data_IF_388990218214
#
_entry.id   IF_388990218214
#
_cell.length_a   1.000
_cell.length_b   1.000
_cell.length_c   1.000
_cell.angle_alpha   90.00
_cell.angle_beta   90.00
_cell.angle_gamma   90.00
#
_symmetry.space_group_name_H-M   'P 1'
#
loop_
_entity.id
_entity.type
_entity.pdbx_description
1 polymer ?
#
# COMPACT_ATOMS: atom_id res chain seq x y z
N UNK A 1 -7.69 -12.19 8.06
CA UNK A 1 -8.53 -12.21 9.32
C UNK A 1 -9.24 -11.30 9.26
N UNK A 2 -10.28 -10.95 9.65
CA UNK A 2 -11.19 -9.57 10.10
C UNK A 2 -11.59 -9.66 11.71
N UNK A 3 -10.76 -8.40 12.04
CA UNK A 3 -10.50 -8.16 13.51
C UNK A 3 -12.43 -7.52 13.71
N UNK A 4 -13.24 -7.54 14.24
CA UNK A 4 -14.10 -6.89 14.44
C UNK A 4 -14.57 -6.20 15.70
N UNK A 5 -14.26 -5.04 15.85
CA UNK A 5 -14.82 -4.88 17.45
C UNK A 5 -14.57 -2.59 16.96
N UNK A 6 -15.15 -1.93 18.15
CA UNK A 6 -15.13 -0.87 18.51
C UNK A 6 -13.70 -0.32 18.53
N UNK A 7 -12.93 -1.16 19.44
CA UNK A 7 -11.79 -0.78 19.81
C UNK A 7 -10.54 -2.32 19.06
N UNK A 8 -9.55 -1.21 19.23
CA UNK A 8 -8.82 -2.12 18.46
C UNK A 8 -7.49 -3.02 19.30
N UNK A 9 -7.54 -4.31 18.97
CA UNK A 9 -6.93 -5.62 19.85
C UNK A 9 -5.26 -5.05 20.49
N UNK A 10 -4.77 -5.07 21.59
CA UNK A 10 -3.51 -5.17 22.14
C UNK A 10 -2.98 -5.82 21.26
N UNK A 11 -1.31 -5.62 21.22
CA UNK A 11 -0.32 -6.91 20.78
C UNK A 11 -0.80 -8.06 21.56
N UNK A 12 -0.85 -8.34 22.54
CA UNK A 12 -1.22 -9.21 23.44
C UNK A 12 -2.25 -10.05 23.20
N UNK A 13 -3.67 -9.17 22.92
CA UNK A 13 -4.63 -9.90 22.60
C UNK A 13 -4.51 -10.42 21.17
N UNK A 14 -4.08 -9.61 20.17
CA UNK A 14 -3.35 -9.99 18.75
C UNK A 14 -2.63 -11.45 18.74
N UNK A 15 -2.20 -11.87 19.61
CA UNK A 15 -0.92 -12.58 19.84
C UNK A 15 -1.63 -13.64 20.20
N UNK A 16 -2.74 -13.74 21.46
CA UNK A 16 -3.10 -14.89 22.03
C UNK A 16 -4.39 -15.44 20.52
N UNK A 17 -4.85 -14.73 19.43
CA UNK A 17 -5.83 -15.46 18.75
C UNK A 17 -4.52 -15.73 17.52
N UNK A 18 -3.52 -14.78 17.34
CA UNK A 18 -2.51 -15.36 16.34
C UNK A 18 -1.82 -16.97 16.73
N UNK A 19 -1.72 -17.09 17.76
CA UNK A 19 -1.05 -18.09 18.53
C UNK A 19 -2.19 -19.52 18.30
N UNK A 20 -3.68 -19.31 18.21
CA UNK A 20 -4.52 -20.52 17.69
C UNK A 20 -4.30 -20.72 16.00
N UNK A 21 -4.45 -19.78 15.44
CA UNK A 21 -4.19 -19.75 14.17
C UNK A 21 -2.93 -20.39 13.77
N UNK A 22 -1.51 -20.24 14.00
CA UNK A 22 -0.49 -20.29 13.99
C UNK A 22 -0.56 -21.91 14.19
N UNK A 23 -0.69 -22.15 15.55
CA UNK A 23 -0.80 -23.79 15.68
C UNK A 23 -1.46 -24.80 15.05
N UNK A 24 -2.71 -24.49 14.06
CA UNK A 24 -3.24 -25.42 13.02
C UNK A 24 -2.38 -25.32 11.89
N UNK A 25 -1.94 -23.75 11.37
CA UNK A 25 -1.18 -23.61 10.27
C UNK A 25 0.53 -24.49 10.17
N UNK A 26 0.84 -24.84 11.09
CA UNK A 26 2.26 -25.58 11.95
C UNK A 26 1.79 -27.42 11.67
N UNK A 27 0.64 -27.44 11.64
CA UNK A 27 0.12 -29.12 11.70
C UNK A 27 -0.15 -29.09 10.23
N UNK A 28 -0.71 -27.80 9.28
CA UNK A 28 -0.75 -28.33 7.97
C UNK A 28 0.34 -28.64 7.07
N UNK A 29 1.59 -27.62 7.53
CA UNK A 29 2.57 -27.74 7.11
C UNK A 29 3.63 -29.18 7.20
N UNK A 30 3.42 -29.63 8.63
CA UNK A 30 3.71 -30.84 8.88
C UNK A 30 3.37 -32.37 7.84
N UNK A 31 2.49 -31.86 7.10
CA UNK A 31 1.36 -32.59 6.77
C UNK A 31 0.58 -33.40 6.97
N UNK A 32 -0.74 -33.01 6.30
CA UNK A 32 -2.41 -34.12 6.91
C UNK A 32 -3.57 -34.68 5.98
N UNK A 33 -3.59 -35.68 6.27
CA UNK A 33 -4.27 -36.66 5.43
C UNK A 33 -5.61 -36.13 5.06
N UNK A 34 -6.11 -35.75 3.90
CA UNK A 34 -7.65 -34.60 3.88
C UNK A 34 -7.90 -35.45 2.95
N UNK A 35 -9.82 -35.84 2.63
CA UNK A 35 -10.63 -36.58 2.20
C UNK A 35 -10.70 -35.22 0.85
N UNK A 36 -10.24 -35.68 -0.28
CA UNK A 36 -10.11 -34.82 -1.32
C UNK A 36 -11.20 -35.41 -2.16
N UNK A 37 -12.27 -34.26 -2.69
CA UNK A 37 -14.07 -34.80 -3.12
C UNK A 37 -13.33 -35.13 -4.53
N UNK A 38 -14.55 -36.34 -4.83
CA UNK A 38 -14.31 -37.11 -5.88
C UNK A 38 -12.72 -38.53 -5.50
N UNK A 39 -12.82 -38.41 -4.49
CA UNK A 39 -11.81 -39.56 -4.33
C UNK A 39 -11.83 -40.51 -3.29
N UNK A 40 -11.98 -41.59 -3.18
CA UNK A 40 -12.04 -42.71 -1.78
C UNK A 40 -11.11 -43.07 -0.76
N UNK A 41 -9.34 -42.63 -1.26
CA UNK A 41 -8.65 -42.54 -0.17
C UNK A 41 -8.63 -41.02 -0.11
N UNK A 42 -7.32 -41.01 1.50
CA UNK A 42 -7.13 -39.83 1.88
C UNK A 42 -5.69 -39.69 1.38
N UNK A 43 -5.72 -38.25 0.77
CA UNK A 43 -4.65 -37.29 0.18
C UNK A 43 -3.87 -36.74 1.57
N UNK A 44 -2.21 -36.89 1.55
CA UNK A 44 -1.62 -35.80 2.45
C UNK A 44 -1.66 -34.52 1.26
N UNK A 45 -2.33 -33.24 2.23
CA UNK A 45 -2.13 -32.34 1.51
C UNK A 45 -0.95 -31.84 2.89
N UNK A 46 -0.30 -30.86 2.08
CA UNK A 46 0.81 -29.49 2.85
C UNK A 46 -0.22 -27.95 2.60
N UNK A 47 -0.13 -27.30 3.47
CA UNK A 47 -0.63 -26.30 3.51
C UNK A 47 0.60 -24.82 3.65
N UNK A 48 1.12 -23.81 3.12
CA UNK A 48 1.92 -23.12 3.49
C UNK A 48 1.20 -21.62 3.79
N UNK A 49 1.95 -20.85 4.55
CA UNK A 49 1.04 -19.56 4.55
C UNK A 49 2.87 -18.49 3.79
N UNK A 50 2.17 -17.70 2.99
CA UNK A 50 3.51 -17.93 1.62
C UNK A 50 3.19 -16.11 2.08
N UNK A 51 2.38 -15.09 2.67
CA UNK A 51 2.52 -13.61 2.32
C UNK A 51 1.40 -13.29 3.52
N UNK A 52 1.47 -12.01 4.42
CA UNK A 52 0.70 -11.37 5.27
C UNK A 52 0.00 -10.24 4.04
N UNK A 53 -0.78 -9.74 4.00
CA UNK A 53 -1.42 -8.52 3.38
C UNK A 53 -2.12 -7.93 4.31
N UNK A 54 -1.62 -7.05 4.76
CA UNK A 54 -2.55 -5.74 5.68
C UNK A 54 -2.08 -4.00 5.19
N UNK A 55 -2.26 -3.58 5.42
CA UNK A 55 -2.08 -2.20 5.97
C UNK A 55 -0.52 -2.13 6.97
N UNK A 56 -0.04 -0.83 6.63
CA UNK A 56 1.38 -0.75 7.04
C UNK A 56 0.92 -0.80 8.75
N UNK A 57 0.55 -0.12 8.98
CA UNK A 57 0.49 -0.26 10.69
C UNK A 57 0.20 -1.70 11.11
N UNK A 58 -0.91 -2.39 11.00
CA UNK A 58 -1.58 -3.54 10.70
C UNK A 58 -0.62 -4.49 10.65
N UNK A 59 0.37 -4.40 10.10
CA UNK A 59 1.69 -4.97 9.43
C UNK A 59 2.62 -5.30 10.84
N UNK A 60 3.04 -3.99 11.29
CA UNK A 60 3.99 -3.67 12.11
C UNK A 60 3.65 -4.30 13.54
N UNK A 61 2.41 -4.17 13.78
CA UNK A 61 1.65 -4.60 14.82
C UNK A 61 1.67 -6.51 14.96
N UNK A 62 1.36 -6.87 13.61
CA UNK A 62 1.15 -8.27 13.60
C UNK A 62 2.27 -8.91 13.79
N UNK A 63 3.07 -8.64 13.03
CA UNK A 63 4.71 -8.86 13.44
C UNK A 63 5.73 -8.50 14.79
N UNK A 64 4.54 -7.73 15.12
CA UNK A 64 5.48 -7.18 16.71
C UNK A 64 6.76 -6.61 16.44
N UNK A 65 6.69 -5.48 15.51
CA UNK A 65 7.65 -4.42 15.36
C UNK A 65 7.59 -3.01 15.01
N UNK A 66 8.62 -2.45 15.71
CA UNK A 66 8.55 -1.03 15.87
C UNK A 66 7.72 -0.31 14.89
N UNK A 67 6.84 0.93 14.82
CA UNK A 67 6.37 1.56 14.20
C UNK A 67 7.19 1.98 13.08
N UNK A 68 6.27 1.66 11.73
CA UNK A 68 6.76 2.41 10.31
C UNK A 68 7.08 3.99 10.21
N UNK A 69 6.82 4.68 11.40
CA UNK A 69 7.00 5.96 11.79
C UNK A 69 7.91 5.84 12.80
N UNK A 70 8.91 4.75 13.12
CA UNK A 70 9.71 5.15 14.42
C UNK A 70 11.14 5.62 13.37
N UNK A 71 11.58 6.28 14.38
CA UNK A 71 13.17 7.10 14.01
C UNK A 71 14.42 5.99 14.07
N UNK A 72 13.90 4.62 14.37
CA UNK A 72 14.91 3.75 14.63
C UNK A 72 14.35 2.56 14.44
N UNK A 73 14.66 1.28 13.73
CA UNK A 73 13.87 0.02 12.99
C UNK A 73 12.70 0.08 12.68
N UNK A 74 12.50 1.33 11.66
CA UNK A 74 11.36 1.69 10.84
C UNK A 74 11.15 0.57 9.79
N UNK A 75 12.70 0.35 9.14
CA UNK A 75 12.64 -0.91 7.84
C UNK A 75 13.29 -2.11 8.88
N UNK A 76 12.55 -3.12 8.40
CA UNK A 76 13.10 -4.94 9.19
C UNK A 76 14.03 -5.42 8.13
N UNK A 77 15.30 -4.58 7.91
CA UNK A 77 16.15 -5.31 6.41
C UNK A 77 16.68 -6.60 6.70
N UNK A 78 17.10 -7.01 8.40
CA UNK A 78 17.89 -8.25 8.50
C UNK A 78 16.66 -9.18 9.43
N UNK A 79 15.31 -9.92 8.67
CA UNK A 79 14.78 -10.86 9.21
C UNK A 79 15.10 -11.88 10.11
N UNK A 80 16.34 -12.35 10.28
CA UNK A 80 16.84 -13.45 11.25
C UNK A 80 17.72 -12.53 12.34
N UNK A 81 17.94 -10.98 12.34
CA UNK A 81 18.06 -10.61 13.51
C UNK A 81 16.60 -10.34 14.52
N UNK A 82 15.70 -9.85 13.23
CA UNK A 82 14.60 -9.94 14.24
C UNK A 82 13.59 -11.04 14.86
N UNK A 83 13.58 -12.11 14.19
CA UNK A 83 14.03 -13.67 14.57
C UNK A 83 14.06 -13.62 15.84
N UNK A 84 15.83 -13.85 16.16
CA UNK A 84 16.20 -14.04 17.15
C UNK A 84 16.01 -13.24 18.44
N UNK A 85 15.66 -11.69 18.29
CA UNK A 85 15.03 -11.04 19.03
C UNK A 85 13.78 -11.02 19.36
N UNK A 86 12.88 -11.51 18.57
CA UNK A 86 11.57 -12.12 19.09
C UNK A 86 11.56 -13.17 19.67
N UNK A 87 12.16 -14.45 19.98
CA UNK A 87 12.02 -15.44 20.61
C UNK A 87 13.06 -15.00 22.11
N UNK A 88 14.13 -14.06 21.68
CA UNK A 88 14.23 -13.98 23.49
C UNK A 88 13.57 -13.15 24.30
N UNK A 89 12.86 -11.80 23.07
CA UNK A 89 11.71 -11.08 23.85
C UNK A 89 10.37 -11.87 24.54
N UNK A 90 10.04 -13.36 23.75
CA UNK A 90 9.02 -14.33 24.44
C UNK A 90 9.19 -15.04 25.75
N UNK A 91 10.72 -15.47 25.96
CA UNK A 91 11.12 -16.38 27.00
C UNK A 91 11.52 -15.06 28.43
N UNK A 92 11.27 -14.08 28.08
CA UNK A 92 12.02 -12.94 28.74
C UNK A 92 10.78 -12.59 30.12
N UNK A 93 11.48 -11.69 30.86
CA UNK A 93 10.48 -11.14 31.77
C UNK A 93 10.32 -9.93 31.45
N UNK A 94 9.44 -9.25 31.71
CA UNK A 94 8.43 -7.76 31.18
C UNK A 94 9.22 -6.59 30.93
N UNK A 95 10.11 -6.39 32.21
CA UNK A 95 11.24 -5.30 31.96
C UNK A 95 12.42 -5.92 30.74
N UNK A 96 12.91 -6.97 30.75
CA UNK A 96 13.55 -7.16 29.46
C UNK A 96 12.96 -7.08 28.36
N UNK A 97 12.04 -7.58 28.17
CA UNK A 97 11.07 -7.30 26.95
C UNK A 97 11.17 -6.22 26.34
N UNK A 98 10.44 -4.57 27.09
CA UNK A 98 10.45 -3.51 27.06
C UNK A 98 12.18 -3.26 26.61
N UNK A 99 13.17 -3.35 27.13
CA UNK A 99 14.28 -3.51 26.76
C UNK A 99 14.90 -3.97 25.77
N UNK A 100 14.59 -5.03 24.97
CA UNK A 100 14.57 -5.93 23.66
C UNK A 100 14.12 -4.93 22.74
N UNK A 101 12.67 -4.24 22.64
CA UNK A 101 12.04 -4.06 22.18
C UNK A 101 12.64 -2.19 21.76
N UNK A 102 12.83 -1.63 22.97
CA UNK A 102 14.12 -0.42 22.47
C UNK A 102 15.05 -0.53 22.18
N UNK A 103 15.60 -1.44 22.32
CA UNK A 103 17.04 -1.24 21.64
C UNK A 103 17.08 -2.17 20.28
N UNK A 104 16.35 -2.94 20.00
CA UNK A 104 16.19 -3.77 18.50
C UNK A 104 14.68 -3.82 17.51
N UNK A 105 13.96 -2.61 18.32
CA UNK A 105 12.39 -2.83 17.70
C UNK A 105 11.48 -3.78 17.32
N UNK A 106 11.49 -4.55 18.57
CA UNK A 106 10.87 -6.34 18.27
C UNK A 106 10.29 -6.75 19.35
N UNK A 107 8.97 -7.01 19.39
CA UNK A 107 8.35 -7.90 20.36
C UNK A 107 8.34 -9.33 19.50
N UNK A 108 7.58 -10.03 20.46
CA UNK A 108 7.17 -11.26 20.11
C UNK A 108 5.75 -11.38 19.36
N UNK A 109 5.93 -11.88 17.93
CA UNK A 109 4.93 -12.68 17.29
C UNK A 109 4.73 -14.16 17.06
N UNK A 110 3.47 -14.56 17.13
CA UNK A 110 3.26 -16.13 17.33
C UNK A 110 3.88 -16.20 15.39
N UNK A 111 3.51 -15.45 14.56
CA UNK A 111 4.10 -15.81 12.97
C UNK A 111 5.48 -16.44 13.12
N UNK A 112 6.40 -16.04 14.27
CA UNK A 112 7.71 -16.60 13.83
C UNK A 112 7.92 -17.76 14.75
N UNK A 113 7.14 -18.49 14.96
CA UNK A 113 6.91 -20.22 15.08
C UNK A 113 7.37 -20.66 13.34
N UNK A 114 6.32 -19.65 12.71
CA UNK A 114 6.23 -20.67 11.58
C UNK A 114 7.11 -20.95 10.83
N UNK A 115 7.84 -22.32 10.11
CA UNK A 115 8.99 -22.74 9.47
C UNK A 115 8.81 -21.81 7.93
N UNK A 116 10.10 -21.05 7.74
CA UNK A 116 10.41 -19.92 6.34
C UNK A 116 9.19 -18.92 6.64
N UNK A 117 8.56 -18.62 7.84
CA UNK A 117 8.46 -17.46 7.69
C UNK A 117 9.35 -15.70 8.19
N UNK A 118 9.94 -15.31 7.27
CA UNK A 118 10.39 -13.74 7.95
C UNK A 118 9.75 -12.99 7.22
N UNK A 119 9.84 -12.61 8.80
CA UNK A 119 9.02 -10.99 8.98
C UNK A 119 9.22 -10.18 8.20
N UNK A 120 10.63 -9.89 7.05
CA UNK A 120 10.68 -8.63 6.83
C UNK A 120 10.11 -8.75 5.02
N UNK A 121 10.29 -10.44 4.49
CA UNK A 121 9.90 -10.89 3.00
C UNK A 121 8.88 -11.77 3.12
N UNK A 122 7.91 -11.72 4.03
CA UNK A 122 6.59 -12.80 4.14
C UNK A 122 5.89 -11.54 4.49
N UNK A 123 6.19 -10.47 5.13
CA UNK A 123 4.64 -9.13 5.57
C UNK A 123 5.06 -8.65 3.49
N UNK A 124 3.43 -7.98 3.05
CA UNK A 124 3.60 -7.19 2.07
C UNK A 124 3.61 -5.76 2.38
N UNK A 125 4.50 -5.02 2.11
CA UNK A 125 4.02 -3.68 1.54
C UNK A 125 3.18 -3.52 0.54
N UNK A 126 2.15 -3.19 0.74
CA UNK A 126 0.76 -3.55 0.20
C UNK A 126 0.34 -2.39 -0.79
N UNK A 127 0.50 -2.81 -2.40
CA UNK A 127 0.29 -1.62 -3.01
C UNK A 127 -0.51 -0.54 -3.14
N UNK A 128 -1.90 -0.87 -2.90
CA UNK A 128 -2.71 0.23 -2.94
C UNK A 128 -2.41 1.35 -1.78
N UNK A 129 -2.15 0.70 -0.18
CA UNK A 129 -2.53 1.82 0.96
C UNK A 129 -1.17 2.33 0.32
N UNK A 130 -0.28 2.11 0.52
CA UNK A 130 1.32 2.06 0.19
C UNK A 130 1.46 3.55 -0.96
N UNK A 131 1.08 3.23 -2.44
CA UNK A 131 0.85 4.17 -3.27
C UNK A 131 -0.09 4.69 -3.38
N UNK A 132 -1.57 4.48 -3.16
CA UNK A 132 -2.62 4.90 -4.20
C UNK A 132 -2.71 6.12 -2.80
N UNK A 133 -2.92 5.38 -1.65
CA UNK A 133 -3.23 5.95 -0.12
C UNK A 133 -2.44 7.03 0.62
N UNK A 134 -1.05 6.42 0.21
CA UNK A 134 0.36 7.25 0.94
C UNK A 134 0.66 8.49 0.04
N UNK A 135 1.39 7.89 -0.77
CA UNK A 135 1.96 8.32 -1.97
C UNK A 135 1.88 9.31 -2.72
N UNK A 136 0.84 8.79 -3.75
CA UNK A 136 -0.07 9.45 -4.87
C UNK A 136 -0.71 10.64 -3.98
N UNK A 137 -1.65 10.41 -2.75
CA UNK A 137 -2.28 11.59 -1.83
C UNK A 137 -1.23 12.44 -1.73
N UNK A 138 0.02 12.01 -1.20
CA UNK A 138 1.07 12.96 -0.57
C UNK A 138 1.76 13.87 -1.97
N UNK A 139 2.12 13.48 -2.98
CA UNK A 139 2.44 13.93 -3.85
C UNK A 139 1.37 15.19 -4.21
N UNK A 140 0.72 14.25 -4.35
CA UNK A 140 -0.72 15.85 -4.63
C UNK A 140 -0.97 16.60 -3.59
N UNK A 141 -1.49 15.96 -2.56
CA UNK A 141 -1.70 16.86 -1.44
C UNK A 141 -0.12 18.17 -0.63
N UNK A 142 0.77 17.31 -0.60
CA UNK A 142 1.09 17.89 0.35
C UNK A 142 2.59 18.71 -1.25
N UNK A 143 2.96 17.81 -1.85
CA UNK A 143 4.14 18.18 -2.53
C UNK A 143 3.28 19.36 -3.48
N UNK A 144 2.37 18.62 -4.14
CA UNK A 144 1.79 20.12 -5.31
C UNK A 144 0.69 21.33 -4.58
N UNK A 145 0.25 20.72 -3.73
CA UNK A 145 -0.95 21.30 -3.24
C UNK A 145 -0.73 22.23 -2.46
N UNK A 146 0.29 22.12 -1.23
CA UNK A 146 0.27 22.72 0.02
C UNK A 146 1.57 23.22 0.39
N UNK A 147 2.58 22.72 -0.67
CA UNK A 147 3.83 23.82 -0.86
C UNK A 147 3.46 24.59 -2.08
N UNK A 148 3.20 24.96 -2.70
CA UNK A 148 2.36 25.93 -3.45
C UNK A 148 2.35 26.32 -4.82
N UNK A 149 2.94 25.13 -5.48
CA UNK A 149 3.31 24.88 -7.02
C UNK A 149 2.11 25.02 -7.64
N UNK A 150 0.89 25.11 -7.34
CA UNK A 150 0.16 25.70 -8.48
C UNK A 150 -0.28 26.83 -7.65
N UNK A 151 -0.04 27.99 -6.69
CA UNK A 151 -0.28 29.03 -6.45
C UNK A 151 -0.29 29.95 -7.70
N UNK A 152 -1.24 31.20 -7.64
CA UNK A 152 -1.40 32.19 -8.64
C UNK A 152 0.17 32.93 -8.82
N UNK A 153 0.94 33.39 -9.64
CA UNK A 153 1.78 34.41 -9.73
C UNK A 153 1.07 36.08 -10.32
N UNK A 154 0.95 37.02 -9.78
CA UNK A 154 0.32 38.04 -9.20
C UNK A 154 0.46 39.14 -10.63
N UNK A 155 1.78 38.45 -11.46
CA UNK A 155 1.76 39.69 -12.49
C UNK A 155 1.62 39.09 -13.67
N UNK A 156 1.12 37.82 -14.14
CA UNK A 156 0.74 36.99 -15.12
C UNK A 156 -0.37 36.71 -15.45
N UNK A 157 -1.73 37.49 -14.92
CA UNK A 157 -2.98 36.42 -14.69
C UNK A 157 -3.32 35.15 -15.23
N UNK A 158 -2.14 34.23 -14.14
CA UNK A 158 -2.45 32.76 -14.49
C UNK A 158 -2.70 32.18 -13.19
N UNK A 159 -3.41 31.65 -13.15
CA UNK A 159 -3.82 31.07 -12.13
C UNK A 159 -4.27 29.35 -12.40
N UNK A 160 -2.87 28.46 -12.07
CA UNK A 160 -2.64 27.27 -12.35
C UNK A 160 -3.64 25.98 -11.57
N UNK A 161 -4.34 26.69 -10.59
CA UNK A 161 -5.01 25.80 -9.76
C UNK A 161 -6.25 25.77 -10.09
N UNK A 162 -6.92 26.99 -10.41
CA UNK A 162 -8.04 27.18 -11.45
C UNK A 162 -7.84 26.60 -12.67
N UNK A 163 -7.05 26.21 -13.56
CA UNK A 163 -6.72 25.25 -14.91
C UNK A 163 -7.17 24.38 -14.61
N UNK A 164 -6.28 23.48 -13.56
CA UNK A 164 -6.26 22.16 -13.08
C UNK A 164 -8.13 21.91 -12.74
N UNK A 165 -8.42 22.67 -12.31
CA UNK A 165 -9.61 21.51 -11.44
C UNK A 165 -10.69 22.00 -13.06
N UNK A 166 -10.73 23.39 -13.41
CA UNK A 166 -11.31 23.09 -14.87
C UNK A 166 -11.02 22.17 -15.78
N UNK A 167 -9.63 21.90 -15.87
CA UNK A 167 -9.46 20.14 -16.34
C UNK A 167 -9.99 18.82 -16.02
N UNK A 168 -10.09 18.81 -14.59
CA UNK A 168 -10.88 17.93 -13.97
C UNK A 168 -12.32 17.65 -14.12
N UNK A 169 -13.03 18.90 -14.19
CA UNK A 169 -14.40 18.84 -14.42
C UNK A 169 -14.67 18.67 -15.54
N UNK A 170 -13.86 19.25 -16.84
CA UNK A 170 -14.04 18.53 -18.39
C UNK A 170 -13.87 17.38 -18.79
N UNK A 171 -13.18 16.47 -17.64
CA UNK A 171 -13.07 14.75 -17.87
C UNK A 171 -14.40 14.13 -18.29
N UNK A 172 -14.53 13.50 -19.25
CA UNK A 172 -15.65 12.85 -19.52
C UNK A 172 -15.25 11.13 -18.86
N UNK A 173 -15.04 10.93 -18.69
CA UNK A 173 -14.58 9.49 -17.60
C UNK A 173 -15.72 8.26 -17.36
N UNK A 174 -15.51 6.90 -18.22
CA UNK A 174 -16.71 5.97 -18.10
C UNK A 174 -16.96 5.13 -16.95
N UNK A 175 -18.17 5.40 -16.60
CA UNK A 175 -18.66 4.72 -15.20
C UNK A 175 -18.50 3.50 -14.39
N UNK A 176 -18.31 2.34 -15.99
CA UNK A 176 -17.57 1.09 -16.24
C UNK A 176 -16.19 1.01 -15.23
N UNK A 177 -15.32 2.14 -15.66
CA UNK A 177 -14.07 2.36 -14.83
C UNK A 177 -14.03 2.50 -13.40
N UNK A 178 -14.57 3.55 -13.16
CA UNK A 178 -15.01 3.84 -11.70
C UNK A 178 -15.23 5.47 -11.45
N UNK A 179 -14.80 6.16 -11.30
CA UNK A 179 -15.02 7.99 -10.53
C UNK A 179 -13.75 8.26 -10.48
N UNK A 180 -13.45 9.23 -11.29
CA UNK A 180 -12.29 10.35 -11.14
C UNK A 180 -13.07 11.56 -9.73
N UNK A 181 -11.96 11.98 -8.89
CA UNK A 181 -11.98 13.09 -8.36
C UNK A 181 -12.81 14.16 -8.94
N UNK A 182 -13.93 14.74 -8.09
CA UNK A 182 -14.47 16.34 -8.86
C UNK A 182 -13.69 17.61 -9.03
N UNK A 183 -12.51 17.08 -8.18
CA UNK A 183 -11.45 18.46 -8.06
C UNK A 183 -10.17 17.68 -7.42
N UNK A 184 -8.62 18.31 -7.86
CA UNK A 184 -7.49 17.95 -7.29
C UNK A 184 -7.56 18.31 -5.70
N UNK A 185 -8.11 19.29 -5.55
CA UNK A 185 -8.82 20.27 -4.04
C UNK A 185 -9.39 18.71 -3.04
N UNK A 186 -9.95 18.10 -3.97
CA UNK A 186 -11.00 17.11 -2.65
C UNK A 186 -10.16 16.17 -1.53
N UNK A 187 -10.54 16.80 -0.52
CA UNK A 187 -10.39 16.59 0.93
C UNK A 187 -10.36 14.92 1.39
N UNK A 188 -11.08 14.31 0.83
CA UNK A 188 -11.52 12.41 0.95
C UNK A 188 -11.49 12.02 -0.24
N UNK A 189 -10.46 11.45 -0.40
CA UNK A 189 -10.58 10.36 -1.84
C UNK A 189 -10.34 9.48 -1.28
N UNK A 190 -10.99 8.23 -2.19
CA UNK A 190 -10.70 6.68 -1.54
C UNK A 190 -9.36 6.09 -2.69
N UNK A 191 -9.45 5.03 -2.35
CA UNK A 191 -8.10 4.85 -3.23
C UNK A 191 -8.10 3.98 -4.73
N UNK A 192 -9.34 3.93 -4.95
CA UNK A 192 -10.03 3.83 -6.42
C UNK A 192 -9.63 4.95 -6.89
N UNK A 193 -10.44 6.17 -6.59
CA UNK A 193 -10.00 7.65 -7.13
C UNK A 193 -8.86 7.96 -7.08
N UNK A 194 -7.59 7.63 -6.23
CA UNK A 194 -6.54 7.72 -6.37
C UNK A 194 -5.30 7.33 -7.36
N UNK A 195 -6.18 6.11 -7.46
CA UNK A 195 -5.66 5.37 -8.33
C UNK A 195 -5.89 6.15 -10.22
N UNK A 196 -7.35 6.21 -10.13
CA UNK A 196 -7.80 7.19 -11.46
C UNK A 196 -7.10 8.56 -11.39
N UNK A 197 -6.37 9.11 -10.84
CA UNK A 197 -6.15 10.40 -10.56
C UNK A 197 -4.63 10.60 -11.09
N UNK A 198 -3.65 9.37 -10.45
CA UNK A 198 -2.64 9.57 -11.26
C UNK A 198 -2.71 9.42 -12.05
N UNK A 199 -3.81 8.31 -13.19
CA UNK A 199 -3.17 8.24 -14.65
C UNK A 199 -3.53 9.56 -15.24
N UNK A 200 -3.82 10.92 -14.86
CA UNK A 200 -4.81 12.00 -15.41
C UNK A 200 -3.91 12.96 -14.79
N UNK A 201 -3.20 12.47 -14.00
CA UNK A 201 -2.61 13.84 -12.86
C UNK A 201 -1.48 14.91 -13.56
N UNK A 202 -0.32 13.92 -15.12
CA UNK A 202 0.67 14.20 -15.62
C UNK A 202 -0.05 15.29 -16.51
N UNK A 203 -1.23 14.88 -16.69
CA UNK A 203 -1.84 15.72 -18.07
C UNK A 203 -2.42 17.49 -17.05
N UNK A 204 -3.10 16.98 -16.39
CA UNK A 204 -3.78 18.12 -15.74
C UNK A 204 -2.64 19.09 -15.25
N UNK A 205 -1.48 18.83 -14.71
CA UNK A 205 -0.13 19.84 -14.41
C UNK A 205 0.46 20.22 -15.93
N UNK A 206 0.33 19.08 -16.62
CA UNK A 206 0.83 20.04 -18.24
C UNK A 206 -0.43 21.68 -18.65
N UNK A 207 -1.14 21.03 -18.42
CA UNK A 207 -2.60 21.79 -18.74
C UNK A 207 -2.68 23.44 -17.90
N UNK A 208 -1.78 22.90 -16.60
CA UNK A 208 -1.99 24.33 -15.58
C UNK A 208 -0.89 25.03 -16.20
N UNK A 209 0.52 23.65 -16.30
CA UNK A 209 1.80 24.73 -16.20
C UNK A 209 2.31 25.45 -17.69
N UNK A 210 1.78 24.84 -18.80
CA UNK A 210 2.15 25.23 -20.38
C UNK A 210 2.80 26.09 -20.65
N UNK A 211 1.97 27.79 -20.01
CA UNK A 211 2.86 28.82 -19.86
C UNK A 211 3.67 29.02 -19.81
N UNK A 212 4.01 28.24 -18.12
CA UNK A 212 5.76 28.46 -17.60
C UNK A 212 6.59 27.03 -18.58
N UNK A 213 6.09 25.92 -18.82
CA UNK A 213 7.17 24.63 -19.93
C UNK A 213 7.60 25.68 -21.06
N UNK A 214 6.42 26.20 -21.58
CA UNK A 214 7.08 26.94 -23.05
C UNK A 214 8.39 27.87 -22.46
N UNK A 215 7.93 28.37 -21.75
CA UNK A 215 9.12 29.73 -21.14
C UNK A 215 10.45 28.80 -20.59
N UNK A 216 10.30 28.00 -19.87
CA UNK A 216 11.59 27.04 -19.16
C UNK A 216 12.04 26.14 -20.07
N UNK A 217 11.51 26.19 -21.51
CA UNK A 217 12.21 25.11 -22.90
C UNK A 217 12.90 26.30 -23.62
N UNK A 218 12.77 27.68 -23.05
CA UNK A 218 13.47 28.98 -24.46
C UNK A 218 15.30 28.93 -23.18
N UNK A 219 14.67 28.81 -21.98
CA UNK A 219 16.31 29.11 -21.41
C UNK A 219 17.23 28.06 -20.68
N UNK A 220 17.82 28.11 -21.21
CA UNK A 220 18.61 26.64 -20.80
C UNK A 220 19.90 27.09 -20.46
N UNK A 221 20.11 27.70 -19.34
CA UNK A 221 21.51 28.23 -18.54
C UNK A 221 21.20 27.13 -17.06
N UNK A 222 22.51 26.28 -16.83
CA UNK A 222 22.62 25.75 -15.56
C UNK A 222 23.41 26.52 -14.50
N UNK A 223 22.16 26.17 -13.22
CA UNK A 223 22.82 27.36 -12.01
C UNK A 223 24.71 26.83 -11.93
N UNK A 224 25.10 28.17 -11.72
CA UNK A 224 26.55 28.11 -11.44
C UNK A 224 26.56 27.96 -10.05
N UNK A 225 28.26 27.49 -9.66
CA UNK A 225 28.50 26.75 -8.57
C UNK A 225 28.61 27.71 -7.39
N UNK A 226 28.07 29.27 -7.50
CA UNK A 226 27.55 29.85 -6.11
C UNK A 226 26.17 29.63 -5.63
N UNK A 227 25.14 29.15 -6.80
CA UNK A 227 24.05 28.73 -6.25
C UNK A 227 23.67 27.46 -5.47
N UNK A 228 25.05 26.89 -5.78
CA UNK A 228 24.96 25.45 -5.28
C UNK A 228 25.33 25.65 -3.67
N UNK A 229 26.01 26.62 -3.25
CA UNK A 229 26.38 26.91 -1.69
C UNK A 229 24.90 27.39 -1.39
N UNK A 230 24.18 28.24 -1.48
CA UNK A 230 22.84 28.47 -0.76
C UNK A 230 21.90 27.63 -0.45
N UNK A 231 22.03 26.25 -1.45
CA UNK A 231 20.94 25.35 -0.83
C UNK A 231 20.88 24.40 0.53
N UNK A 232 22.27 24.85 1.59
CA UNK A 232 22.51 24.08 1.94
C UNK A 232 21.46 24.74 3.68
N UNK A 233 20.20 25.55 2.95
CA UNK A 233 19.66 26.43 4.19
C UNK A 233 17.85 25.88 4.02
N UNK A 234 17.86 24.87 2.89
CA UNK A 234 16.93 24.05 2.84
C UNK A 234 15.40 24.74 2.48
N UNK A 235 14.97 25.48 1.74
CA UNK A 235 13.74 25.59 1.14
C UNK A 235 13.66 24.49 -0.48
N UNK A 236 12.41 23.71 -0.40
CA UNK A 236 12.55 23.11 -1.15
C UNK A 236 12.10 23.45 -2.78
N UNK A 237 12.62 23.00 -3.73
CA UNK A 237 13.16 23.68 -4.85
C UNK A 237 11.86 23.92 -5.95
N UNK A 238 11.23 25.00 -6.61
CA UNK A 238 9.87 24.85 -6.76
C UNK A 238 10.21 24.94 -8.57
N UNK A 239 11.00 24.66 -9.14
CA UNK A 239 11.27 24.43 -10.42
C UNK A 239 10.15 23.53 -10.88
N UNK A 240 9.04 24.05 -11.70
CA UNK A 240 7.83 23.60 -12.32
C UNK A 240 8.23 22.28 -13.18
N UNK A 241 9.47 22.18 -14.18
CA UNK A 241 10.25 21.07 -15.05
C UNK A 241 10.35 19.91 -14.07
N UNK A 242 11.49 20.15 -12.74
CA UNK A 242 11.38 19.46 -12.33
C UNK A 242 10.62 18.48 -11.59
N UNK A 243 9.32 18.95 -11.08
CA UNK A 243 7.98 18.46 -10.31
C UNK A 243 7.43 17.84 -11.29
N UNK A 244 7.33 18.60 -12.64
CA UNK A 244 6.59 17.43 -13.73
C UNK A 244 7.22 16.43 -14.18
N UNK A 245 8.28 16.67 -14.89
CA UNK A 245 9.25 15.06 -15.03
C UNK A 245 9.01 13.92 -14.06
N UNK A 246 9.19 14.75 -12.45
CA UNK A 246 9.13 13.17 -11.77
C UNK A 246 7.88 13.20 -11.33
N UNK A 247 6.86 13.96 -11.36
CA UNK A 247 5.46 13.42 -11.76
C UNK A 247 5.21 12.17 -12.45
N UNK A 248 5.32 13.00 -13.51
CA UNK A 248 5.13 12.19 -14.94
C UNK A 248 5.86 10.58 -15.00
N UNK A 249 7.35 10.65 -14.47
CA UNK A 249 8.13 9.34 -14.11
C UNK A 249 7.41 8.33 -13.17
N UNK A 250 7.06 9.01 -12.20
CA UNK A 250 6.04 8.15 -11.06
C UNK A 250 4.72 8.07 -11.70
N UNK A 251 3.94 8.74 -12.34
CA UNK A 251 2.81 8.25 -13.10
C UNK A 251 2.97 7.26 -14.23
N UNK A 252 4.34 7.36 -15.04
CA UNK A 252 4.16 5.89 -15.83
C UNK A 252 4.79 4.79 -15.20
N UNK A 253 5.33 4.76 -14.10
CA UNK A 253 6.00 4.14 -13.06
C UNK A 253 4.77 3.35 -12.44
N UNK A 254 3.82 3.80 -11.85
CA UNK A 254 2.45 3.32 -11.16
C UNK A 254 1.69 2.29 -12.49
N UNK A 255 1.93 2.96 -13.59
CA UNK A 255 1.16 2.19 -14.62
C UNK A 255 1.84 0.86 -15.25
N UNK A 256 2.76 0.40 -15.27
CA UNK A 256 3.88 -0.28 -15.22
C UNK A 256 3.72 -1.05 -14.57
N UNK A 257 4.10 -0.51 -12.73
CA UNK A 257 4.03 -1.70 -11.45
C UNK A 257 2.55 -2.17 -11.17
N UNK A 258 1.46 -1.48 -11.58
CA UNK A 258 -0.15 -1.72 -11.78
C UNK A 258 -0.61 -2.44 -12.94
N UNK A 259 0.07 -2.84 -13.98
CA UNK A 259 -0.33 -3.83 -14.99
C UNK A 259 -0.81 -5.08 -14.69
N UNK A 260 -2.15 -5.24 -15.11
CA UNK A 260 -2.41 -6.61 -15.22
C UNK A 260 -1.42 -8.01 -15.85
N UNK A 261 -0.38 -7.27 -16.54
CA UNK A 261 0.59 -8.06 -17.02
C UNK A 261 2.12 -7.62 -17.21
N UNK A 262 3.08 -7.90 -16.24
CA UNK A 262 4.56 -7.35 -16.29
C UNK A 262 5.52 -8.21 -16.34
N UNK A 263 6.46 -8.38 -17.45
CA UNK A 263 7.73 -9.28 -17.39
C UNK A 263 8.90 -8.73 -16.10
N UNK A 264 9.84 -8.97 -15.82
CA UNK A 264 10.42 -9.06 -14.63
C UNK A 264 11.47 -7.41 -15.26
N UNK A 265 11.39 -7.70 -16.77
CA UNK A 265 12.79 -6.50 -16.93
C UNK A 265 11.50 -4.88 -16.84
N UNK A 266 10.45 -5.16 -17.13
CA UNK A 266 9.53 -4.41 -16.53
C UNK A 266 9.28 -4.03 -15.21
N UNK A 267 9.32 -5.22 -14.03
CA UNK A 267 9.33 -4.59 -12.88
C UNK A 267 10.86 -4.17 -12.47
N UNK A 268 12.17 -4.36 -13.05
CA UNK A 268 13.53 -3.78 -12.69
C UNK A 268 13.31 -2.15 -13.39
N UNK A 269 12.00 -1.93 -14.54
CA UNK A 269 12.65 -0.63 -15.23
C UNK A 269 11.77 0.56 -14.32
N UNK A 270 10.33 -0.57 -13.87
CA UNK A 270 9.35 0.21 -13.10
C UNK A 270 9.99 0.55 -11.75
N UNK A 271 10.76 -0.40 -10.69
CA UNK A 271 10.99 -0.06 -9.98
C UNK A 271 12.44 1.21 -9.45
N UNK A 272 13.30 0.80 -10.64
CA UNK A 272 13.92 2.02 -11.34
C UNK A 272 13.25 3.41 -11.26
N UNK A 273 12.82 3.41 -12.44
CA UNK A 273 11.83 4.70 -12.26
C UNK A 273 11.69 5.30 -11.35
N UNK A 274 10.70 3.86 -10.15
CA UNK A 274 10.21 4.67 -9.04
C UNK A 274 11.09 5.05 -8.11
N UNK A 275 12.58 4.32 -8.01
CA UNK A 275 13.17 4.87 -6.92
C UNK A 275 14.39 5.93 -7.57
N UNK A 276 14.07 6.53 -8.92
CA UNK A 276 14.73 7.62 -8.88
C UNK A 276 14.04 9.41 -8.90
N UNK A 277 12.51 8.81 -9.10
CA UNK A 277 11.25 9.61 -8.82
C UNK A 277 11.56 9.90 -7.48
N UNK A 278 11.36 9.18 -6.45
CA UNK A 278 11.74 9.70 -4.76
C UNK A 278 13.31 10.22 -4.89
N UNK A 279 14.34 9.76 -5.35
CA UNK A 279 15.16 10.49 -5.27
C UNK A 279 15.40 12.13 -5.74
N UNK A 280 14.91 12.36 -7.23
CA UNK A 280 14.71 13.76 -7.27
C UNK A 280 13.91 14.53 -6.53
N UNK A 281 12.47 14.02 -6.08
CA UNK A 281 11.91 14.72 -4.26
C UNK A 281 12.85 14.40 -3.46
N UNK A 282 13.99 13.58 -3.19
CA UNK A 282 14.50 14.38 -2.38
C UNK A 282 15.62 15.22 -2.62
N UNK A 283 16.39 15.32 -3.35
CA UNK A 283 17.34 16.01 -4.25
C UNK A 283 16.63 17.28 -4.54
N UNK A 284 15.23 17.80 -4.61
CA UNK A 284 14.38 18.70 -4.42
C UNK A 284 13.91 19.41 -3.34
N UNK A 285 14.40 18.48 -2.11
CA UNK A 285 13.89 19.00 -0.55
C UNK A 285 12.74 18.61 -0.64
N UNK A 286 12.16 17.82 -1.08
CA UNK A 286 10.26 17.90 -0.93
C UNK A 286 10.41 16.75 0.77
N UNK A 287 9.55 16.98 1.51
CA UNK A 287 9.29 16.36 2.60
C UNK A 287 9.05 14.59 1.93
N UNK A 288 9.77 13.59 2.53
CA UNK A 288 9.32 12.50 2.21
C UNK A 288 9.21 11.41 3.37
N UNK A 289 7.79 10.99 3.31
CA UNK A 289 7.05 10.16 4.22
C UNK A 289 8.04 8.67 3.96
N UNK A 290 7.92 7.45 5.42
CA UNK A 290 8.12 6.52 5.08
C UNK A 290 7.91 5.45 4.09
N UNK A 291 6.77 5.87 3.52
CA UNK A 291 6.03 5.07 2.69
C UNK A 291 6.72 5.47 1.41
N UNK A 292 7.32 6.30 0.58
CA UNK A 292 8.50 6.08 -0.21
C UNK A 292 9.58 5.35 -0.04
N UNK A 293 10.25 5.22 1.34
CA UNK A 293 11.20 4.07 1.46
C UNK A 293 10.53 2.90 1.56
N UNK A 294 9.11 2.70 1.99
CA UNK A 294 8.54 1.35 1.91
C UNK A 294 8.89 0.85 0.26
N UNK A 295 8.10 1.88 -0.55
CA UNK A 295 7.54 1.67 -2.01
C UNK A 295 9.10 1.28 -2.78
N UNK A 296 10.29 1.51 -2.33
CA UNK A 296 11.40 0.46 -2.41
C UNK A 296 11.59 -1.17 -2.09
N UNK A 297 11.00 -1.54 -1.31
CA UNK A 297 11.19 -3.27 -1.11
C UNK A 297 9.49 -3.92 -2.29
N UNK A 298 8.89 -3.15 -3.26
CA UNK A 298 8.32 -3.48 -3.69
C UNK A 298 9.11 -4.71 -5.38
N UNK A 299 10.31 -4.33 -5.74
CA UNK A 299 11.26 -5.05 -6.63
C UNK A 299 11.28 -6.27 -5.94
N UNK A 300 11.93 -6.81 -5.20
CA UNK A 300 11.96 -8.37 -4.16
C UNK A 300 10.26 -9.08 -4.01
N UNK A 301 9.21 -7.94 -3.56
CA UNK A 301 7.80 -8.52 -3.19
C UNK A 301 7.50 -8.98 -4.75
N UNK A 302 7.09 -7.92 -6.11
CA UNK A 302 6.52 -8.71 -7.21
C UNK A 302 7.53 -9.67 -7.81
N UNK A 303 8.59 -9.89 -7.60
CA UNK A 303 9.51 -10.75 -8.23
C UNK A 303 9.01 -12.23 -7.05
N UNK A 304 8.77 -11.92 -6.01
CA UNK A 304 8.33 -13.52 -5.00
C UNK A 304 6.65 -13.64 -4.92
N UNK A 305 5.94 -12.76 -5.22
CA UNK A 305 4.48 -12.74 -4.82
C UNK A 305 3.69 -12.77 -6.24
N UNK A 306 4.46 -12.15 -7.57
CA UNK A 306 3.81 -11.73 -8.13
C UNK A 306 3.46 -10.26 -8.74
N UNK A 307 2.13 -10.23 -9.39
CA UNK A 307 2.00 -8.56 -9.98
C UNK A 307 0.96 -8.59 -8.20
N UNK A 308 0.86 -6.76 -8.41
CA UNK A 308 0.15 -5.98 -7.02
C UNK A 308 -1.44 -6.88 -7.11
N UNK A 309 -1.41 -7.03 -8.17
CA UNK A 309 -2.98 -7.89 -7.76
C UNK A 309 -3.44 -9.11 -7.21
N UNK A 310 -2.26 -9.76 -6.84
CA UNK A 310 -1.76 -11.34 -6.46
C UNK A 310 -1.92 -10.73 -4.83
N UNK A 311 -1.68 -9.49 -4.22
CA UNK A 311 -1.37 -9.07 -2.73
C UNK A 311 -1.96 -7.38 -2.88
N UNK A 312 -2.72 -6.94 -3.46
CA UNK A 312 -3.78 -6.04 -3.42
C UNK A 312 -4.85 -5.92 -2.43
N UNK A 313 -4.61 -4.96 -1.50
CA UNK A 313 -6.19 -5.09 -0.35
C UNK A 313 -7.38 -4.67 -1.14
N UNK A 314 -7.83 -4.29 -2.31
CA UNK A 314 -9.15 -3.60 -2.29
C UNK A 314 -10.38 -4.77 -2.14
N UNK A 315 -10.45 -5.84 -2.68
CA UNK A 315 -11.26 -6.80 -2.19
C UNK A 315 -11.15 -6.94 -1.03
N UNK A 316 -10.42 -7.25 0.11
CA UNK A 316 -10.36 -7.16 1.44
C UNK A 316 -11.31 -6.37 1.99
N UNK A 317 -10.90 -5.12 1.35
CA UNK A 317 -11.59 -3.98 1.49
C UNK A 317 -13.10 -3.64 1.48
N UNK A 318 -13.60 -4.07 0.49
CA UNK A 318 -14.33 -4.16 -0.07
C UNK A 318 -15.80 -5.14 0.97
N UNK A 319 -15.09 -6.24 1.30
CA UNK A 319 -15.45 -7.39 1.84
C UNK A 319 -15.56 -6.97 3.16
N UNK A 320 -14.69 -6.34 4.00
CA UNK A 320 -14.25 -5.56 5.02
C UNK A 320 -15.92 -4.39 5.47
N UNK A 321 -15.89 -3.64 4.12
CA UNK A 321 -17.17 -2.77 4.21
C UNK A 321 -18.61 -4.03 3.71
N UNK A 322 -18.32 -4.81 3.16
CA UNK A 322 -19.70 -5.64 3.07
C UNK A 322 -19.90 -6.16 4.97
N UNK A 323 -18.84 -6.71 5.39
CA UNK A 323 -19.15 -7.24 6.74
C UNK A 323 -19.84 -6.04 7.69
N UNK A 324 -18.82 -5.13 7.90
CA UNK A 324 -18.84 -3.52 8.38
C UNK A 324 -20.49 -3.09 8.05
N UNK A 325 -21.38 -3.41 7.38
CA UNK A 325 -22.88 -2.89 6.85
C UNK A 325 -23.39 -4.25 7.52
N UNK A 326 -23.10 -5.21 7.75
CA UNK A 326 -24.44 -6.46 8.10
C UNK A 326 -24.67 -5.64 9.52
N UNK A 327 -25.95 -5.70 9.56
CA UNK A 327 -26.92 -5.95 10.80
C UNK A 327 -26.50 -7.11 11.56
N UNK A 328 -25.99 -6.76 13.09
CA UNK A 328 -25.38 -7.45 13.58
C UNK A 328 -26.65 -7.45 15.04
N UNK A 329 -27.86 -6.83 14.99
CA UNK A 329 -28.58 -6.74 15.91
C UNK A 329 -27.91 -7.06 17.91
N UNK A 330 -26.88 -5.96 17.78
CA UNK A 330 -26.43 -5.93 18.76
C UNK A 330 -25.51 -7.41 19.60
N UNK A 331 -25.10 -8.38 18.65
CA UNK A 331 -24.80 -9.98 19.59
C UNK A 331 -23.12 -9.40 19.69
N UNK A 332 -23.16 -10.13 20.85
CA UNK A 332 -21.77 -10.20 21.13
C UNK A 332 -21.44 -11.72 21.73
N UNK A 333 -20.10 -11.64 21.74
CA UNK A 333 -19.75 -13.14 22.89
C UNK A 333 -19.65 -14.19 21.71
N UNK A 334 -19.10 -13.95 20.62
CA UNK A 334 -18.97 -15.31 19.82
C UNK A 334 -20.08 -15.47 18.59
N UNK A 335 -21.28 -14.99 19.13
CA UNK A 335 -22.52 -14.87 18.30
C UNK A 335 -22.61 -14.08 17.07
N UNK A 336 -21.63 -12.77 17.15
CA UNK A 336 -21.58 -11.76 16.19
C UNK A 336 -20.72 -12.30 14.74
N UNK A 337 -19.45 -12.92 15.50
CA UNK A 337 -18.98 -13.90 14.67
C UNK A 337 -19.64 -15.00 13.88
N UNK A 338 -20.17 -15.42 14.12
CA UNK A 338 -20.83 -16.74 13.88
C UNK A 338 -21.89 -15.95 13.04
N UNK A 339 -22.36 -14.67 13.21
CA UNK A 339 -23.83 -14.23 12.59
C UNK A 339 -23.06 -13.75 11.31
N UNK A 340 -21.86 -12.56 10.95
CA UNK A 340 -21.07 -12.65 9.80
C UNK A 340 -20.45 -13.83 9.46
N UNK A 341 -20.06 -14.30 9.76
CA UNK A 341 -19.86 -15.98 8.91
C UNK A 341 -20.48 -16.66 8.45
N UNK A 342 -22.05 -16.94 8.77
CA UNK A 342 -23.20 -17.59 7.82
C UNK A 342 -23.67 -16.43 6.84
N UNK A 343 -23.45 -14.92 7.04
CA UNK A 343 -23.82 -14.21 6.07
C UNK A 343 -22.66 -14.38 4.51
N UNK A 344 -21.51 -13.91 5.08
CA UNK A 344 -20.42 -14.54 4.27
C UNK A 344 -20.67 -15.62 3.25
N UNK A 345 -20.68 -16.68 4.31
CA UNK A 345 -20.84 -17.87 2.99
C UNK A 345 -22.13 -17.89 2.37
N UNK A 346 -23.01 -17.64 2.48
CA UNK A 346 -24.34 -17.41 1.89
C UNK A 346 -24.18 -16.24 0.50
N UNK A 347 -23.45 -15.32 1.08
CA UNK A 347 -23.28 -14.69 -0.12
C UNK A 347 -22.01 -15.19 -0.91
N UNK A 348 -20.98 -15.91 -0.59
CA UNK A 348 -20.35 -16.50 -1.35
C UNK A 348 -20.58 -18.00 -2.42
N UNK A 349 -21.72 -18.59 -1.39
CA UNK A 349 -22.44 -19.21 -2.36
C UNK A 349 -23.52 -18.74 -3.24
N UNK A 350 -24.08 -17.39 -3.35
CA UNK A 350 -24.93 -17.11 -4.09
C UNK A 350 -24.51 -16.46 -5.73
N UNK A 351 -22.80 -15.33 -4.95
CA UNK A 351 -21.81 -15.29 -5.97
C UNK A 351 -21.35 -16.46 -7.28
N UNK A 352 -20.82 -17.54 -6.41
CA UNK A 352 -20.82 -18.96 -7.26
C UNK A 352 -22.01 -19.56 -8.26
N UNK A 353 -23.18 -19.55 -7.62
CA UNK A 353 -24.42 -19.98 -8.25
C UNK A 353 -24.81 -18.63 -9.44
N UNK A 354 -24.32 -17.53 -9.08
CA UNK A 354 -24.72 -16.57 -10.19
C UNK A 354 -23.71 -17.11 -11.09
N UNK A 355 -22.06 -16.90 -11.09
CA UNK A 355 -21.38 -17.46 -12.27
C UNK A 355 -21.12 -18.36 -12.67
N UNK A 356 -21.78 -19.52 -11.95
CA UNK A 356 -22.21 -21.07 -12.75
C UNK A 356 -22.95 -20.78 -13.88
N UNK A 357 -24.17 -20.09 -13.59
CA UNK A 357 -25.40 -19.65 -14.47
C UNK A 357 -25.17 -18.80 -15.38
N UNK A 358 -24.03 -17.88 -15.30
CA UNK A 358 -23.63 -16.57 -16.46
C UNK A 358 -22.68 -17.64 -17.28
N UNK A 359 -21.29 -18.64 -16.50
CA UNK A 359 -20.65 -19.49 -17.55
C UNK A 359 -21.51 -20.37 -17.95
N UNK A 360 -22.35 -20.92 -17.89
CA UNK A 360 -23.33 -22.23 -18.34
C UNK A 360 -24.05 -21.60 -19.67
N UNK A 361 -24.36 -20.01 -19.97
CA UNK A 361 -25.22 -19.52 -20.72
C UNK A 361 -23.98 -18.58 -22.31
N UNK A 362 -22.89 -18.42 -21.63
CA UNK A 362 -21.52 -18.33 -22.81
C UNK A 362 -21.03 -19.36 -23.54
N UNK A 363 -21.20 -20.66 -23.28
CA UNK A 363 -20.95 -21.69 -23.81
C UNK A 363 -22.06 -22.72 -23.89
N UNK A 364 -23.02 -21.75 -24.98
CA UNK A 364 -23.84 -22.39 -25.84
C UNK A 364 -24.45 -21.81 -26.58
#
# INVERSE_FOLDING_TARGET
MVIPGPNELTLDQLNKIMDRFMSEMIQLYSRHDFRVHGHENKFPIHSVLNSEVCDLPANRKLEGLASFSSKLFMCPQYPWRYIRYAFRAHSAEDADKQEIFDRHGVSWSPLNRLPGWLTSLNSVVEFMHCIYLCMVRHVTKIIILQLGMLSPIPRNDWYPLEQIDEFFSQIIWPVSVGRLPPSVTSSSLKADQWHLHISVLFVGLFVSWERCLETLLSETENPTDEQLDEINTSTMDRSIRHHYETVLTFSTTIQILSSCSISPDEIDCGCAALSRACQNWAHMGCHMTPYFHFAQHLHCQLLQFGLCYATWAFPYECNNGFLGRMNHNNHKGGELECTMMHKWWKWVLVCDLIGCFLSSHYFR
#
